data_IF_848854138807
#
_entry.id   IF_848854138807
#
_cell.length_a   1.000
_cell.length_b   1.000
_cell.length_c   1.000
_cell.angle_alpha   90.00
_cell.angle_beta   90.00
_cell.angle_gamma   90.00
#
_symmetry.space_group_name_H-M   'P 1'
#
loop_
_entity.id
_entity.type
_entity.pdbx_description
1 polymer ?
#
# COMPACT_ATOMS: atom_id res chain seq x y z
N UNK A 1 21.03 -56.40 4.16
CA UNK A 1 20.21 -55.75 4.44
C UNK A 1 20.24 -55.06 5.77
N UNK A 2 20.58 -55.78 6.77
CA UNK A 2 20.46 -55.80 8.22
C UNK A 2 22.02 -55.45 8.60
N UNK A 3 22.73 -56.50 8.02
CA UNK A 3 24.59 -55.97 7.99
C UNK A 3 25.08 -54.84 7.48
N UNK A 4 24.00 -54.52 6.63
CA UNK A 4 24.54 -53.54 5.89
C UNK A 4 24.58 -52.02 6.64
N UNK A 5 23.19 -52.29 6.64
CA UNK A 5 23.21 -51.06 7.21
C UNK A 5 23.21 -50.79 9.20
N UNK A 6 23.98 -51.65 9.85
CA UNK A 6 24.74 -51.62 10.69
C UNK A 6 26.36 -51.22 10.34
N UNK A 7 26.59 -51.76 9.53
CA UNK A 7 27.95 -51.30 8.73
C UNK A 7 27.91 -50.15 8.12
N UNK A 8 27.21 -49.30 7.64
CA UNK A 8 26.53 -48.18 7.43
C UNK A 8 26.58 -46.95 9.11
N UNK A 9 26.37 -47.46 9.74
CA UNK A 9 26.23 -46.62 11.05
C UNK A 9 27.39 -47.23 11.41
N UNK A 10 28.22 -47.94 11.57
CA UNK A 10 29.37 -48.22 12.48
C UNK A 10 30.14 -47.26 11.60
N UNK A 11 30.05 -47.07 10.43
CA UNK A 11 30.77 -46.18 9.57
C UNK A 11 30.64 -44.74 9.78
N UNK A 12 29.33 -43.99 10.07
CA UNK A 12 29.22 -43.03 10.72
C UNK A 12 30.24 -42.56 12.21
N UNK A 13 29.83 -43.49 13.40
CA UNK A 13 30.41 -43.49 14.78
C UNK A 13 31.66 -43.85 14.43
N UNK A 14 32.64 -44.10 13.79
CA UNK A 14 34.15 -44.50 13.62
C UNK A 14 34.44 -42.90 13.18
N UNK A 15 34.05 -41.99 12.94
CA UNK A 15 34.03 -40.80 11.96
C UNK A 15 33.53 -39.51 12.70
N UNK A 16 33.06 -39.70 13.84
CA UNK A 16 32.38 -39.00 14.45
C UNK A 16 32.04 -37.18 13.69
N UNK A 17 33.01 -36.95 14.26
CA UNK A 17 33.36 -35.59 13.82
C UNK A 17 33.28 -35.14 12.06
N UNK A 18 33.68 -36.32 11.18
CA UNK A 18 33.10 -35.97 9.80
C UNK A 18 31.96 -35.86 9.52
N UNK A 19 31.47 -37.14 9.89
CA UNK A 19 30.03 -37.42 9.88
C UNK A 19 29.19 -36.37 10.32
N UNK A 20 29.51 -35.61 11.45
CA UNK A 20 28.60 -34.53 12.23
C UNK A 20 28.27 -33.04 11.28
N UNK A 21 29.91 -32.81 10.93
CA UNK A 21 30.38 -31.74 10.13
C UNK A 21 29.51 -31.61 8.76
N UNK A 22 29.61 -33.06 8.08
CA UNK A 22 28.93 -33.15 6.50
C UNK A 22 27.12 -32.77 6.88
N UNK A 23 26.70 -33.35 7.66
CA UNK A 23 25.54 -33.27 8.41
C UNK A 23 24.87 -32.19 8.26
N UNK A 24 25.94 -31.79 9.56
CA UNK A 24 25.45 -29.80 9.82
C UNK A 24 25.59 -29.08 8.51
N UNK A 25 26.49 -29.39 7.23
CA UNK A 25 26.58 -28.37 6.22
C UNK A 25 25.23 -28.80 5.09
N UNK A 26 24.81 -29.98 5.35
CA UNK A 26 23.26 -30.10 4.60
C UNK A 26 22.43 -29.51 5.12
N UNK A 27 22.31 -29.72 6.49
CA UNK A 27 20.89 -29.36 7.53
C UNK A 27 21.11 -27.45 7.60
N UNK A 28 22.33 -27.02 7.09
CA UNK A 28 22.57 -25.40 7.24
C UNK A 28 21.86 -25.46 5.69
N UNK A 29 22.30 -26.04 5.18
CA UNK A 29 22.17 -25.41 3.60
C UNK A 29 20.77 -25.63 3.05
N UNK A 30 19.94 -26.51 3.86
CA UNK A 30 18.69 -27.14 3.18
C UNK A 30 17.64 -25.84 3.86
N UNK A 31 18.15 -25.63 5.25
CA UNK A 31 17.06 -25.09 6.42
C UNK A 31 17.13 -23.72 5.68
N UNK A 32 18.83 -23.45 5.20
CA UNK A 32 18.80 -21.53 4.58
C UNK A 32 17.34 -21.88 3.41
N UNK A 33 17.60 -22.64 2.61
CA UNK A 33 16.86 -22.47 1.20
C UNK A 33 15.24 -22.34 1.59
N UNK A 34 15.21 -23.46 2.85
CA UNK A 34 13.77 -23.60 3.08
C UNK A 34 13.45 -21.90 3.88
N UNK A 35 14.10 -21.54 4.53
CA UNK A 35 14.06 -20.02 5.12
C UNK A 35 13.70 -19.06 4.65
N UNK A 36 14.79 -18.88 3.45
CA UNK A 36 13.96 -17.88 2.47
C UNK A 36 13.24 -18.14 1.37
N UNK A 37 12.95 -19.08 1.00
CA UNK A 37 11.41 -19.61 0.17
C UNK A 37 10.52 -18.82 1.11
N UNK A 38 10.65 -19.73 2.58
CA UNK A 38 9.24 -18.85 3.26
C UNK A 38 9.34 -17.36 3.92
N UNK A 39 10.45 -17.09 3.99
CA UNK A 39 10.09 -15.43 4.16
C UNK A 39 9.60 -14.44 2.90
N UNK A 40 10.00 -15.18 2.03
CA UNK A 40 9.38 -14.62 0.64
C UNK A 40 8.35 -14.87 0.15
N UNK A 41 7.64 -15.79 0.26
CA UNK A 41 6.36 -16.13 -0.03
C UNK A 41 5.46 -14.95 1.25
N UNK A 42 5.39 -15.08 2.40
CA UNK A 42 5.53 -14.19 3.59
C UNK A 42 5.48 -12.94 3.41
N UNK A 43 6.68 -12.14 2.68
CA UNK A 43 6.83 -10.61 2.60
C UNK A 43 6.03 -10.85 1.24
N UNK A 44 5.84 -11.34 0.17
CA UNK A 44 4.96 -10.64 -0.91
C UNK A 44 3.52 -10.71 -1.00
N UNK A 45 2.87 -12.32 0.39
CA UNK A 45 1.39 -11.99 0.55
C UNK A 45 1.18 -10.58 1.01
N UNK A 46 1.91 -10.23 2.46
CA UNK A 46 2.19 -9.12 2.86
C UNK A 46 2.06 -7.43 2.53
N UNK A 47 2.78 -7.60 1.11
CA UNK A 47 3.08 -6.66 0.62
C UNK A 47 1.80 -6.70 -0.39
N UNK A 48 1.20 -7.43 -1.45
CA UNK A 48 -0.06 -7.48 -1.88
C UNK A 48 -1.59 -6.94 -0.78
N UNK A 49 -1.26 -7.61 0.57
CA UNK A 49 -2.05 -7.19 1.21
C UNK A 49 -1.89 -5.93 1.87
N UNK A 50 -0.90 -5.33 2.01
CA UNK A 50 -0.99 -4.16 2.53
C UNK A 50 -1.21 -2.79 1.42
N UNK A 51 -0.91 -2.73 -0.07
CA UNK A 51 -0.90 -2.08 -0.59
C UNK A 51 -2.42 -1.84 -1.58
N UNK A 52 -2.85 -3.07 -1.34
CA UNK A 52 -4.22 -3.09 -1.77
C UNK A 52 -5.46 -2.98 -0.76
N UNK A 53 -4.88 -2.54 0.65
CA UNK A 53 -5.75 -2.78 2.15
C UNK A 53 -6.88 -3.95 2.29
N UNK A 54 -6.71 -4.35 3.66
CA UNK A 54 -7.40 -5.84 3.73
C UNK A 54 -8.94 -4.83 3.51
N UNK A 55 -9.17 -5.64 2.52
CA UNK A 55 -11.01 -5.38 2.16
C UNK A 55 -11.08 -4.04 1.68
N UNK A 56 -10.08 -3.06 1.27
CA UNK A 56 -10.74 -1.95 0.99
C UNK A 56 -10.21 -2.05 -0.93
N UNK A 57 -10.74 -2.34 -1.81
CA UNK A 57 -10.73 -2.56 -3.22
C UNK A 57 -10.74 -1.07 -3.75
N UNK A 58 -10.22 0.10 -3.24
CA UNK A 58 -10.62 1.10 -3.75
C UNK A 58 -9.32 0.99 -4.45
N UNK A 59 -9.69 2.17 -5.80
CA UNK A 59 -8.95 2.66 -6.46
C UNK A 59 -8.94 3.73 -7.47
N UNK A 60 -8.23 5.15 -7.07
CA UNK A 60 -8.64 6.31 -7.15
C UNK A 60 -8.30 6.31 -8.54
N UNK A 61 -9.05 7.17 -9.61
CA UNK A 61 -9.04 7.79 -11.03
C UNK A 61 -8.78 9.19 -10.48
N UNK A 62 -7.77 9.54 -11.04
CA UNK A 62 -7.34 10.72 -11.34
C UNK A 62 -6.46 11.97 -12.55
N UNK A 63 -6.70 13.07 -12.76
CA UNK A 63 -6.22 13.71 -14.28
C UNK A 63 -4.39 13.52 -13.65
N UNK A 64 -4.14 12.77 -14.67
CA UNK A 64 -2.70 12.91 -15.52
C UNK A 64 -1.98 13.94 -16.15
N UNK A 65 -0.86 14.00 -16.18
CA UNK A 65 -0.50 14.71 -17.46
C UNK A 65 1.03 14.10 -17.83
N UNK A 66 0.79 13.22 -19.16
CA UNK A 66 1.46 12.15 -19.08
C UNK A 66 1.68 10.97 -18.38
N UNK A 67 2.54 11.08 -17.42
CA UNK A 67 3.01 9.80 -16.55
C UNK A 67 3.03 10.46 -14.84
N UNK A 68 2.41 12.00 -14.77
CA UNK A 68 2.61 12.21 -13.58
C UNK A 68 0.83 12.35 -13.13
N UNK A 69 0.68 12.41 -11.99
CA UNK A 69 -1.06 13.02 -11.60
C UNK A 69 -0.83 14.64 -11.36
N UNK A 70 -1.65 15.10 -11.92
CA UNK A 70 -1.89 16.89 -12.09
C UNK A 70 -2.05 17.40 -10.46
N UNK A 71 -0.88 18.01 -9.68
CA UNK A 71 -1.34 18.75 -8.78
C UNK A 71 -1.26 19.71 -8.84
N UNK A 72 -2.10 20.29 -8.49
CA UNK A 72 -3.20 21.71 -8.34
C UNK A 72 -2.46 22.92 -7.74
N UNK A 73 -1.84 22.16 -6.86
CA UNK A 73 -0.91 23.27 -5.54
C UNK A 73 0.04 24.33 -6.63
N UNK A 74 0.56 23.38 -7.23
CA UNK A 74 1.54 23.71 -8.45
C UNK A 74 1.14 23.97 -10.06
N UNK A 75 0.19 23.22 -10.01
CA UNK A 75 -0.04 23.72 -11.84
C UNK A 75 -1.84 24.17 -12.03
N UNK A 76 -1.65 25.03 -12.66
CA UNK A 76 -3.01 25.31 -13.69
C UNK A 76 -3.82 24.09 -13.92
N UNK A 77 -5.35 23.99 -14.01
CA UNK A 77 -5.87 23.00 -14.20
C UNK A 77 -5.62 23.60 -15.63
N UNK A 78 -5.67 22.12 -16.71
CA UNK A 78 -5.63 22.69 -18.23
C UNK A 78 -7.03 22.55 -18.74
N UNK A 79 -7.34 23.82 -19.76
CA UNK A 79 -8.45 23.75 -20.23
C UNK A 79 -9.15 22.60 -20.97
N UNK A 80 -10.40 22.36 -20.83
CA UNK A 80 -11.36 21.53 -21.52
C UNK A 80 -11.52 20.29 -20.71
N UNK A 81 -11.15 20.60 -19.29
CA UNK A 81 -11.32 19.58 -18.29
C UNK A 81 -12.69 19.76 -17.13
N UNK A 82 -14.08 19.59 -17.97
CA UNK A 82 -15.24 19.75 -17.33
C UNK A 82 -15.57 18.91 -15.94
N UNK A 83 -16.12 19.52 -14.90
CA UNK A 83 -16.85 18.85 -13.98
C UNK A 83 -17.22 17.25 -14.16
N UNK A 84 -17.15 16.24 -13.11
CA UNK A 84 -17.13 15.04 -13.14
C UNK A 84 -19.25 15.27 -13.28
N UNK A 85 -20.14 14.83 -13.84
CA UNK A 85 -21.63 15.43 -13.35
C UNK A 85 -22.48 14.12 -13.09
N UNK A 86 -23.69 14.40 -12.38
CA UNK A 86 -24.05 12.99 -11.39
C UNK A 86 -24.53 12.09 -12.35
N UNK A 87 -24.63 12.08 -14.03
CA UNK A 87 -24.53 11.40 -14.93
C UNK A 87 -23.66 10.45 -15.24
N UNK A 88 -22.53 11.10 -15.04
CA UNK A 88 -20.93 10.26 -15.65
C UNK A 88 -20.99 9.41 -14.39
N UNK A 89 -20.92 9.88 -13.15
CA UNK A 89 -20.97 9.28 -11.95
C UNK A 89 -21.70 8.04 -11.59
N UNK A 90 -23.16 7.69 -12.44
CA UNK A 90 -24.04 6.98 -12.50
C UNK A 90 -23.11 5.69 -13.46
N UNK A 91 -22.99 6.41 -14.49
CA UNK A 91 -22.50 5.54 -15.40
C UNK A 91 -21.46 4.52 -15.18
N UNK A 92 -20.43 5.15 -14.22
CA UNK A 92 -19.00 4.16 -13.72
C UNK A 92 -19.79 2.88 -12.87
N UNK A 93 -20.90 3.60 -11.67
CA UNK A 93 -21.41 3.20 -10.58
C UNK A 93 -21.90 1.35 -11.52
N UNK A 94 -22.19 1.61 -12.51
CA UNK A 94 -23.63 1.09 -13.31
C UNK A 94 -22.22 -0.73 -14.13
N UNK A 95 -21.00 0.05 -13.75
CA UNK A 95 -20.07 -0.85 -14.00
C UNK A 95 -20.19 -2.36 -13.77
N UNK A 96 -19.61 -3.52 -14.31
CA UNK A 96 -20.37 -4.71 -13.77
C UNK A 96 -18.75 -5.16 -12.73
N UNK A 97 -18.20 -4.15 -12.66
CA UNK A 97 -16.42 -4.78 -12.03
C UNK A 97 -16.82 -3.75 -10.55
N UNK A 98 -17.48 -2.76 -10.58
CA UNK A 98 -17.32 -1.79 -9.42
C UNK A 98 -18.74 -2.03 -8.71
N UNK A 99 -18.51 -1.50 -7.67
CA UNK A 99 -19.38 -1.80 -6.01
C UNK A 99 -20.17 -0.60 -6.17
N UNK A 100 -18.95 0.16 -5.70
CA UNK A 100 -19.80 2.22 -5.78
C UNK A 100 -18.39 2.96 -6.00
N UNK A 101 -19.48 3.84 -6.32
CA UNK A 101 -17.76 4.98 -6.64
C UNK A 101 -18.11 6.29 -5.76
N UNK A 102 -17.28 7.60 -5.71
CA UNK A 102 -17.76 8.12 -4.74
C UNK A 102 -16.62 9.95 -5.27
N UNK A 103 -17.02 11.04 -5.76
CA UNK A 103 -16.15 12.19 -5.90
C UNK A 103 -15.56 12.47 -5.29
N UNK A 104 -14.32 12.78 -5.40
CA UNK A 104 -13.86 14.05 -4.10
C UNK A 104 -12.79 14.95 -4.82
N UNK A 105 -12.69 16.36 -4.07
CA UNK A 105 -11.62 16.82 -4.29
C UNK A 105 -10.21 16.37 -3.30
N UNK A 106 -8.76 16.95 -3.18
CA UNK A 106 -8.05 16.94 -2.65
C UNK A 106 -6.88 17.61 -3.09
N UNK A 107 -6.46 18.43 -2.04
CA UNK A 107 -5.16 19.26 -1.93
C UNK A 107 -4.35 19.63 -0.72
N UNK A 108 -3.26 18.99 -0.99
CA UNK A 108 -2.01 19.05 -0.21
C UNK A 108 -1.74 20.73 0.18
N UNK A 109 -1.48 20.68 1.46
CA UNK A 109 -1.52 22.20 1.41
C UNK A 109 -0.88 22.58 3.17
N UNK A 110 0.42 23.65 2.92
CA UNK A 110 1.63 23.95 3.99
C UNK A 110 0.38 25.04 4.30
N UNK A 111 0.88 24.94 6.02
CA UNK A 111 0.70 25.63 6.86
C UNK A 111 -0.51 26.97 5.84
N UNK A 112 -1.76 25.82 6.02
CA UNK A 112 -2.93 26.27 5.82
C UNK A 112 -4.33 26.17 6.74
N UNK A 113 -3.57 25.58 7.91
CA UNK A 113 -5.16 25.18 8.84
C UNK A 113 -4.88 25.62 9.92
N UNK A 114 -5.53 26.49 10.66
CA UNK A 114 -4.71 27.17 12.06
C UNK A 114 -5.82 26.84 12.84
N UNK A 115 -5.78 27.22 14.49
CA UNK A 115 -6.13 27.51 15.20
C UNK A 115 -5.68 28.31 16.72
N UNK A 116 -6.01 29.09 16.26
CA UNK A 116 -5.39 30.58 17.31
C UNK A 116 -3.96 30.49 16.69
N UNK A 117 -2.54 30.28 17.69
CA UNK A 117 -1.75 30.62 17.23
C UNK A 117 -0.99 29.35 16.69
N UNK A 118 -1.90 27.87 16.65
CA UNK A 118 -1.21 26.50 15.88
C UNK A 118 -1.34 26.90 14.89
N UNK A 119 -0.88 26.16 14.04
CA UNK A 119 -0.94 25.94 12.33
C UNK A 119 -0.52 24.15 12.33
N UNK A 120 -1.08 23.74 11.21
CA UNK A 120 -0.35 22.57 10.75
C UNK A 120 0.48 22.83 9.82
N UNK A 121 1.89 22.03 9.98
CA UNK A 121 3.01 21.76 9.05
C UNK A 121 2.35 21.97 7.95
N UNK A 122 1.73 20.72 7.67
CA UNK A 122 1.42 19.65 6.56
C UNK A 122 -0.27 19.13 6.68
N UNK A 123 -0.85 19.11 5.98
CA UNK A 123 -2.80 18.85 5.74
C UNK A 123 -2.74 18.20 4.23
N UNK A 124 -3.23 17.47 4.62
CA UNK A 124 -4.70 17.12 2.97
C UNK A 124 -6.03 17.58 3.28
N UNK A 125 -6.36 18.23 3.02
CA UNK A 125 -7.51 18.86 3.01
C UNK A 125 -8.64 18.12 1.57
N UNK A 126 -9.27 17.16 2.21
CA UNK A 126 -10.33 16.45 1.47
C UNK A 126 -11.73 17.29 1.17
N UNK A 127 -12.41 17.61 0.30
CA UNK A 127 -14.00 17.65 -0.31
C UNK A 127 -14.23 16.32 -0.61
N UNK A 128 -15.56 16.33 0.01
CA UNK A 128 -15.96 15.05 -0.33
C UNK A 128 -17.52 14.82 -0.55
N UNK A 129 -18.11 13.80 -1.32
CA UNK A 129 -19.42 13.03 -1.45
C UNK A 129 -19.89 12.98 -0.37
N UNK A 130 -20.92 11.96 0.09
CA UNK A 130 -21.63 11.26 1.06
C UNK A 130 -21.17 9.84 0.96
N UNK A 131 -20.48 9.14 -0.10
CA UNK A 131 -20.03 7.86 -0.39
C UNK A 131 -18.70 8.04 0.10
N UNK A 132 -17.68 8.50 -0.20
CA UNK A 132 -16.24 8.62 0.54
C UNK A 132 -16.36 7.92 1.86
N UNK A 133 -16.71 8.39 2.59
CA UNK A 133 -16.10 7.81 3.68
C UNK A 133 -16.23 6.45 3.91
N UNK A 134 -17.41 5.44 3.09
CA UNK A 134 -17.52 4.44 3.06
C UNK A 134 -16.93 3.85 2.05
N UNK A 135 -16.14 4.41 0.93
CA UNK A 135 -15.70 3.84 0.07
C UNK A 135 -13.88 3.58 0.12
N UNK A 136 -13.80 4.93 0.90
CA UNK A 136 -12.39 4.72 1.21
C UNK A 136 -12.20 4.13 2.93
N UNK A 137 -12.91 3.37 3.45
CA UNK A 137 -13.00 2.63 4.09
C UNK A 137 -12.82 3.64 5.53
N UNK A 138 -13.38 4.91 6.04
CA UNK A 138 -13.05 5.53 7.01
C UNK A 138 -14.57 5.30 7.81
N UNK A 139 -14.07 5.30 9.36
CA UNK A 139 -15.31 5.02 10.22
C UNK A 139 -15.00 6.73 11.25
N UNK A 140 -16.41 6.94 11.59
CA UNK A 140 -16.17 8.11 12.31
C UNK A 140 -15.83 7.47 13.79
N UNK A 141 -15.16 7.90 14.50
CA UNK A 141 -14.60 7.32 16.23
C UNK A 141 -14.75 8.08 16.88
N UNK A 142 -15.21 9.67 16.66
CA UNK A 142 -15.82 10.87 17.97
C UNK A 142 -16.69 11.52 17.22
N UNK A 143 -17.72 11.98 18.07
CA UNK A 143 -18.58 12.86 17.51
C UNK A 143 -19.30 12.22 16.45
N UNK A 144 -20.03 13.13 15.17
CA UNK A 144 -20.40 12.56 14.19
C UNK A 144 -19.93 12.89 12.01
N UNK A 145 -20.33 11.77 11.76
CA UNK A 145 -20.41 11.77 10.28
C UNK A 145 -20.77 13.30 9.49
N UNK A 146 -20.47 13.56 8.34
CA UNK A 146 -21.14 14.34 7.65
C UNK A 146 -22.92 14.04 7.18
N UNK A 147 -23.65 14.88 7.11
CA UNK A 147 -24.92 14.72 7.19
C UNK A 147 -25.24 15.16 6.33
N UNK A 148 -26.75 14.80 5.70
CA UNK A 148 -27.57 15.63 4.49
C UNK A 148 -27.67 16.89 4.42
N UNK A 149 -27.95 17.26 5.60
CA UNK A 149 -28.14 18.63 5.99
C UNK A 149 -26.40 19.38 5.97
N UNK A 150 -25.80 18.98 6.00
CA UNK A 150 -24.52 19.90 6.13
C UNK A 150 -23.75 20.12 4.64
N UNK A 151 -24.36 19.24 3.83
CA UNK A 151 -24.39 19.28 2.24
C UNK A 151 -25.39 20.23 1.24
N UNK A 152 -26.70 20.04 1.73
CA UNK A 152 -27.84 20.78 1.40
C UNK A 152 -27.64 22.84 1.98
N UNK A 153 -27.62 22.34 3.14
CA UNK A 153 -27.10 23.74 3.75
C UNK A 153 -26.04 24.70 3.52
N UNK A 154 -25.06 23.95 2.57
CA UNK A 154 -23.67 24.55 2.77
C UNK A 154 -23.20 24.96 4.02
N UNK A 155 -22.60 24.30 4.64
CA UNK A 155 -22.39 24.17 6.20
C UNK A 155 -21.15 23.82 6.37
N UNK A 156 -20.26 25.01 7.14
CA UNK A 156 -18.92 25.03 6.78
C UNK A 156 -18.53 24.10 8.28
N UNK A 157 -18.66 22.87 8.35
CA UNK A 157 -18.08 21.75 8.94
C UNK A 157 -16.86 20.97 8.74
N UNK A 158 -16.39 20.57 9.67
CA UNK A 158 -15.16 19.60 9.24
C UNK A 158 -14.92 17.89 10.19
N UNK A 159 -14.46 16.98 9.21
CA UNK A 159 -13.94 15.97 10.35
C UNK A 159 -12.46 16.03 10.52
N UNK A 160 -11.89 15.63 11.81
CA UNK A 160 -10.41 15.31 11.58
C UNK A 160 -9.85 14.19 11.96
N UNK A 161 -9.11 14.09 11.54
CA UNK A 161 -8.11 12.85 12.06
C UNK A 161 -7.48 12.76 13.28
N UNK A 162 -6.55 11.67 13.73
CA UNK A 162 -6.10 11.91 15.19
C UNK A 162 -4.74 13.00 15.13
N UNK A 163 -4.14 12.85 14.05
CA UNK A 163 -2.76 14.00 13.61
C UNK A 163 -3.36 15.13 14.26
N UNK A 164 -4.53 16.17 13.20
CA UNK A 164 -4.98 17.02 13.12
C UNK A 164 -5.18 17.48 14.66
N UNK A 165 -6.10 16.33 15.23
CA UNK A 165 -6.37 16.46 16.68
C UNK A 165 -5.21 16.84 17.68
N UNK A 166 -4.28 16.03 17.63
CA UNK A 166 -2.68 15.77 18.26
C UNK A 166 -2.38 17.49 18.43
N UNK A 167 -2.05 18.41 16.79
CA UNK A 167 -1.31 18.88 16.41
C UNK A 167 -1.98 20.55 16.83
N UNK A 168 -3.39 20.21 16.92
CA UNK A 168 -4.29 21.52 17.21
C UNK A 168 -4.68 21.38 18.49
N UNK A 169 -5.12 20.71 19.41
CA UNK A 169 -5.50 20.69 20.20
C UNK A 169 -5.16 20.31 21.64
N UNK A 170 -3.80 19.29 21.58
CA UNK A 170 -3.14 19.37 22.19
C UNK A 170 -4.07 17.83 22.95
N UNK A 171 -4.45 16.96 22.20
CA UNK A 171 -5.37 15.98 22.36
C UNK A 171 -7.01 16.30 23.64
N UNK A 172 -7.17 17.59 23.58
CA UNK A 172 -8.06 18.34 24.25
C UNK A 172 -9.46 17.80 23.08
N UNK A 173 -10.71 18.31 23.81
CA UNK A 173 -12.20 17.77 23.24
C UNK A 173 -12.07 18.91 22.06
N UNK A 174 -12.07 18.20 20.71
CA UNK A 174 -12.36 18.97 19.15
C UNK A 174 -13.50 19.26 18.97
N UNK A 175 -14.59 18.31 19.30
CA UNK A 175 -16.13 18.41 18.99
C UNK A 175 -16.65 19.75 19.25
N UNK A 176 -17.29 20.66 18.20
CA UNK A 176 -17.86 21.55 18.64
C UNK A 176 -16.68 22.79 18.25
N UNK A 177 -15.40 22.56 18.53
CA UNK A 177 -14.50 23.88 18.03
C UNK A 177 -14.60 24.18 16.66
N UNK A 178 -13.68 25.36 16.25
CA UNK A 178 -13.79 26.03 15.31
C UNK A 178 -12.22 25.48 15.18
N UNK A 179 -11.60 25.36 13.70
CA UNK A 179 -10.56 25.60 12.76
C UNK A 179 -10.79 26.30 12.15
N UNK A 180 -9.46 27.25 11.14
CA UNK A 180 -9.69 28.18 10.25
C UNK A 180 -8.49 27.24 9.26
N UNK A 181 -9.19 27.32 8.03
CA UNK A 181 -9.09 26.76 6.44
C UNK A 181 -8.76 27.76 5.82
N UNK A 182 -7.48 28.14 5.38
CA UNK A 182 -7.44 29.47 4.59
C UNK A 182 -7.81 30.89 5.16
N UNK A 183 -8.17 30.73 6.70
CA UNK A 183 -9.11 31.93 6.85
C UNK A 183 -10.66 31.99 6.94
N UNK A 184 -11.20 31.05 6.33
CA UNK A 184 -11.99 30.34 6.87
C UNK A 184 -12.82 29.59 7.47
N UNK A 185 -13.73 29.64 8.68
CA UNK A 185 -13.95 29.32 9.61
C UNK A 185 -14.65 28.03 9.40
N UNK A 186 -14.60 27.15 10.10
CA UNK A 186 -15.17 25.72 9.86
C UNK A 186 -15.55 24.70 11.55
N UNK A 187 -16.52 24.09 11.71
CA UNK A 187 -16.89 23.44 12.82
C UNK A 187 -16.36 22.19 12.93
N UNK A 188 -15.81 21.66 13.72
CA UNK A 188 -15.39 20.04 13.68
C UNK A 188 -16.33 19.44 14.41
N UNK A 189 -17.08 18.72 13.76
CA UNK A 189 -17.82 17.80 13.96
C UNK A 189 -18.21 16.31 14.41
N UNK A 190 -16.78 16.17 13.79
CA UNK A 190 -16.35 14.54 14.10
C UNK A 190 -14.93 14.15 14.28
N UNK A 191 -14.53 13.00 14.52
CA UNK A 191 -13.33 12.54 13.80
C UNK A 191 -13.08 11.31 13.54
N UNK A 192 -12.20 11.04 12.53
CA UNK A 192 -12.58 10.01 11.85
C UNK A 192 -11.00 9.20 11.68
N UNK A 193 -11.07 7.50 11.41
CA UNK A 193 -10.07 6.91 11.02
C UNK A 193 -10.45 5.38 10.18
N UNK A 194 -9.37 5.16 9.39
CA UNK A 194 -9.54 4.02 8.66
C UNK A 194 -10.12 3.10 9.35
N UNK A 195 -10.55 2.24 9.15
CA UNK A 195 -11.46 0.80 9.98
C UNK A 195 -9.55 -0.03 9.81
N UNK A 196 -10.24 -0.88 10.82
CA UNK A 196 -8.80 -1.67 11.19
C UNK A 196 -8.06 -2.65 10.29
N UNK A 197 -9.50 -2.90 9.34
CA UNK A 197 -8.54 -3.97 8.46
C UNK A 197 -8.69 -3.12 7.09
N UNK A 198 -8.65 -1.27 6.47
CA UNK A 198 -7.68 -1.12 6.20
C UNK A 198 -6.53 -0.30 6.28
N UNK A 199 -5.92 -0.94 7.93
CA UNK A 199 -4.43 -0.51 8.18
C UNK A 199 -3.66 -1.18 7.21
N UNK A 200 -2.45 -0.87 6.62
CA UNK A 200 -1.25 -1.49 6.86
C UNK A 200 -0.62 -1.93 7.93
N UNK A 201 -0.34 -3.56 7.39
CA UNK A 201 0.27 -4.30 8.67
C UNK A 201 1.87 -4.12 8.97
N UNK A 202 2.70 -3.12 9.49
CA UNK A 202 4.14 -2.24 9.56
C UNK A 202 4.52 -3.69 10.38
N UNK A 203 5.63 -3.87 9.99
CA UNK A 203 6.50 -5.20 10.48
C UNK A 203 8.11 -5.15 10.29
N UNK A 204 8.50 -3.70 9.35
CA UNK A 204 9.67 -3.31 9.22
C UNK A 204 9.71 -1.84 9.50
N UNK A 205 11.18 -1.41 9.63
CA UNK A 205 11.40 0.06 9.08
C UNK A 205 10.62 1.01 7.81
N UNK A 206 11.39 -0.09 6.73
CA UNK A 206 10.93 0.69 5.38
C UNK A 206 9.40 0.25 5.14
N UNK A 207 8.77 -0.96 5.79
CA UNK A 207 7.07 -0.55 5.61
C UNK A 207 7.01 0.86 6.24
N UNK A 208 7.48 0.97 7.65
CA UNK A 208 7.19 2.37 8.40
C UNK A 208 6.80 3.27 7.40
N UNK A 209 7.86 3.49 7.34
CA UNK A 209 8.75 4.91 5.98
C UNK A 209 7.56 4.68 4.83
N UNK A 210 7.19 3.38 4.00
CA UNK A 210 6.57 3.66 3.11
C UNK A 210 5.41 3.70 3.32
N UNK A 211 4.35 3.85 4.29
CA UNK A 211 3.27 3.51 4.79
C UNK A 211 2.52 4.08 5.69
N UNK A 212 3.66 4.80 6.09
CA UNK A 212 3.60 5.99 7.71
C UNK A 212 3.57 7.22 7.50
N UNK A 213 4.38 7.67 6.44
CA UNK A 213 5.03 9.05 5.75
C UNK A 213 3.79 9.87 5.05
N UNK A 214 2.54 8.92 4.91
CA UNK A 214 1.28 9.66 4.53
C UNK A 214 0.92 9.92 5.91
N UNK A 215 1.13 9.43 7.12
CA UNK A 215 0.18 9.75 8.49
C UNK A 215 0.17 10.87 9.10
N UNK A 216 1.69 11.74 8.19
CA UNK A 216 2.43 12.26 9.11
C UNK A 216 1.79 14.06 8.62
N UNK A 217 0.61 14.41 7.57
CA UNK A 217 -0.11 15.16 7.47
C UNK A 217 -1.59 15.35 8.00
N UNK A 218 -2.03 16.00 8.65
CA UNK A 218 -3.16 16.25 9.05
C UNK A 218 -4.17 16.06 7.98
N UNK A 219 -5.09 15.45 7.97
CA UNK A 219 -6.25 15.22 7.46
C UNK A 219 -7.64 15.98 7.78
N UNK A 220 -7.95 17.02 6.57
CA UNK A 220 -9.30 17.32 6.85
C UNK A 220 -10.38 17.16 5.86
N UNK A 221 -11.56 16.90 6.54
CA UNK A 221 -12.58 16.27 5.67
C UNK A 221 -13.51 17.45 5.92
N UNK A 222 -14.05 18.12 4.74
CA UNK A 222 -15.40 19.33 4.39
C UNK A 222 -16.04 18.53 3.09
N UNK A 223 -17.29 18.58 3.34
CA UNK A 223 -18.52 18.70 2.58
C UNK A 223 -18.22 19.45 1.13
N UNK A 224 -18.26 18.41 -0.23
CA UNK A 224 -17.51 19.09 -1.66
C UNK A 224 -18.03 20.46 -1.50
N UNK A 225 -19.71 20.54 -1.68
CA UNK A 225 -20.24 21.84 -2.15
C UNK A 225 -19.74 22.74 -1.69
N UNK A 226 -18.85 22.84 -0.05
CA UNK A 226 -18.40 23.98 0.38
C UNK A 226 -16.97 23.90 -0.44
N UNK A 227 -16.49 23.34 -0.76
CA UNK A 227 -15.16 23.21 -1.58
C UNK A 227 -14.89 24.71 -2.26
N UNK A 228 -15.51 24.98 -3.12
CA UNK A 228 -15.78 26.62 -3.63
C UNK A 228 -15.46 27.31 -2.67
N UNK A 229 -16.01 27.45 -0.96
CA UNK A 229 -15.41 28.80 -0.54
C UNK A 229 -13.66 28.89 -0.54
N UNK A 230 -13.14 27.68 -0.43
CA UNK A 230 -11.77 27.66 -0.29
C UNK A 230 -10.52 28.04 -1.38
N UNK A 231 -11.38 27.17 -2.30
CA UNK A 231 -10.91 26.30 -3.71
C UNK A 231 -11.81 27.77 -5.05
N UNK A 232 -10.92 26.78 -6.16
CA UNK A 232 -11.87 27.00 -7.48
C UNK A 232 -13.61 26.45 -7.70
N UNK A 233 -14.67 27.45 -8.03
CA UNK A 233 -15.53 26.74 -8.52
C UNK A 233 -15.76 25.92 -9.24
N UNK A 234 -14.80 25.80 -10.29
CA UNK A 234 -14.80 24.69 -11.29
C UNK A 234 -13.70 23.78 -11.50
N UNK A 235 -13.43 23.18 -9.85
CA UNK A 235 -11.96 22.51 -10.10
C UNK A 235 -12.56 21.80 -10.42
N UNK A 236 -12.05 20.17 -11.47
CA UNK A 236 -12.83 19.25 -11.43
C UNK A 236 -12.46 17.85 -10.25
N UNK A 237 -13.56 17.54 -9.75
CA UNK A 237 -13.56 16.13 -8.96
C UNK A 237 -12.33 14.81 -9.45
N UNK A 238 -11.42 14.62 -7.94
CA UNK A 238 -11.13 13.11 -8.47
C UNK A 238 -12.75 12.22 -8.17
N UNK A 239 -12.10 10.97 -9.10
CA UNK A 239 -12.82 10.19 -8.40
C UNK A 239 -12.20 8.65 -7.82
N UNK A 240 -13.02 8.27 -7.07
CA UNK A 240 -12.68 6.82 -6.21
C UNK A 240 -13.61 5.51 -6.43
N UNK A 241 -13.10 4.80 -6.95
CA UNK A 241 -14.07 3.23 -7.40
C UNK A 241 -13.33 2.49 -6.57
N UNK A 242 -14.66 1.95 -5.64
CA UNK A 242 -14.29 0.29 -4.87
C UNK A 242 -14.56 -1.05 -5.75
N UNK A 243 -13.77 -1.54 -6.43
CA UNK A 243 -13.91 -2.18 -6.93
C UNK A 243 -14.99 -3.63 -6.17
N UNK A 244 -15.46 -4.76 -6.74
CA UNK A 244 -16.42 -5.57 -6.13
C UNK A 244 -15.43 -6.84 -6.02
N UNK A 245 -13.71 -7.18 -6.43
CA UNK A 245 -13.15 -8.04 -5.92
C UNK A 245 -11.71 -7.03 -6.01
N UNK A 246 -10.55 -7.50 -5.51
CA UNK A 246 -9.27 -7.44 -5.27
C UNK A 246 -8.69 -7.66 -7.35
N UNK A 247 -9.52 -8.40 -7.65
CA UNK A 247 -9.15 -9.12 -8.61
C UNK A 247 -9.50 -8.12 -10.24
N UNK A 248 -11.19 -7.19 -9.43
CA UNK A 248 -11.65 -6.36 -10.62
C UNK A 248 -10.69 -4.78 -10.40
N UNK A 249 -9.66 -4.47 -9.55
CA UNK A 249 -9.32 -3.19 -9.08
C UNK A 249 -8.94 -2.68 -10.46
N UNK A 250 -7.69 -3.39 -11.02
CA UNK A 250 -7.03 -2.70 -12.30
C UNK A 250 -8.39 -2.40 -13.49
N UNK A 251 -8.76 -3.54 -14.12
CA UNK A 251 -10.43 -3.14 -14.67
C UNK A 251 -11.24 -1.90 -14.13
N UNK A 252 -12.13 -1.71 -13.05
CA UNK A 252 -12.73 -0.99 -12.42
C UNK A 252 -12.00 0.26 -12.77
N UNK A 253 -10.98 0.41 -12.91
CA UNK A 253 -9.76 2.02 -12.67
C UNK A 253 -9.43 2.12 -14.29
N UNK A 254 -9.22 1.31 -14.95
CA UNK A 254 -8.89 1.78 -16.41
C UNK A 254 -10.29 1.93 -17.32
N UNK A 255 -11.72 0.77 -17.24
CA UNK A 255 -13.19 1.50 -17.38
C UNK A 255 -13.48 2.65 -16.72
N UNK A 256 -13.43 3.13 -15.53
CA UNK A 256 -13.53 4.38 -15.10
C UNK A 256 -13.17 5.47 -15.55
N UNK A 257 -11.47 5.34 -15.70
CA UNK A 257 -10.83 6.26 -16.56
C UNK A 257 -11.39 6.70 -17.84
N UNK A 258 -11.91 5.46 -18.42
CA UNK A 258 -12.07 5.86 -20.06
C UNK A 258 -13.34 6.36 -20.53
N UNK A 259 -14.42 6.01 -19.03
CA UNK A 259 -15.50 7.16 -19.16
C UNK A 259 -15.50 8.55 -18.91
N UNK A 260 -14.39 8.91 -17.97
CA UNK A 260 -13.81 10.26 -17.91
C UNK A 260 -13.18 10.88 -18.98
N UNK A 261 -12.17 9.99 -19.31
CA UNK A 261 -11.77 10.58 -20.78
C UNK A 261 -12.17 11.07 -22.29
N UNK A 262 -13.94 10.33 -21.91
CA UNK A 262 -14.73 10.33 -22.82
C UNK A 262 -15.31 12.10 -22.92
N UNK A 263 -15.25 12.55 -21.68
CA UNK A 263 -15.72 13.79 -21.41
C UNK A 263 -14.87 15.02 -21.61
N UNK A 264 -13.37 14.67 -21.67
CA UNK A 264 -12.65 15.49 -21.90
C UNK A 264 -12.38 16.28 -23.23
N UNK A 265 -12.60 17.54 -22.93
CA UNK A 265 -11.67 18.10 -24.58
C UNK A 265 -10.80 18.69 -24.75
N UNK A 266 -9.98 18.22 -24.05
CA UNK A 266 -8.52 18.56 -23.79
C UNK A 266 -8.01 19.36 -25.42
N UNK A 267 -6.51 19.78 -25.59
CA UNK A 267 -5.90 19.97 -26.74
C UNK A 267 -4.80 19.53 -26.60
N UNK A 268 -4.63 18.87 -25.46
CA UNK A 268 -3.03 17.99 -25.24
C UNK A 268 -3.30 16.60 -24.57
N UNK A 269 -3.34 15.85 -25.93
CA UNK A 269 -3.72 14.38 -25.47
C UNK A 269 -3.11 13.64 -24.31
N UNK A 270 -1.70 14.27 -23.77
CA UNK A 270 -1.22 13.94 -22.67
C UNK A 270 -1.64 14.23 -21.53
N UNK A 271 -3.02 14.81 -21.69
CA UNK A 271 -4.05 14.98 -19.90
C UNK A 271 -4.94 14.11 -20.11
N UNK A 272 -5.27 13.35 -19.39
CA UNK A 272 -6.09 12.26 -18.90
C UNK A 272 -6.28 11.79 -18.11
N UNK A 273 -7.57 11.01 -17.81
CA UNK A 273 -7.91 10.35 -15.87
C UNK A 273 -7.06 9.12 -15.98
N UNK A 274 -6.30 8.38 -15.34
CA UNK A 274 -5.67 7.21 -14.80
C UNK A 274 -6.25 6.18 -13.67
N UNK A 275 -6.67 5.23 -13.64
CA UNK A 275 -6.72 4.92 -12.12
C UNK A 275 -5.16 4.73 -11.62
N UNK A 276 -5.27 4.91 -10.48
CA UNK A 276 -4.24 4.13 -9.77
C UNK A 276 -4.08 2.64 -9.63
N UNK A 277 -3.64 2.10 -10.21
CA UNK A 277 -3.11 0.51 -10.59
C UNK A 277 -1.94 0.28 -9.56
N UNK A 278 -3.02 0.11 -8.37
CA UNK A 278 -2.21 -0.36 -7.09
C UNK A 278 -2.21 -1.97 -6.72
N UNK A 279 -2.14 -2.71 -8.25
CA UNK A 279 -2.61 -4.05 -7.81
C UNK A 279 -1.22 -4.41 -8.69
N UNK A 280 -1.05 -3.22 -9.86
CA UNK A 280 0.10 -3.44 -10.85
C UNK A 280 1.25 -2.70 -10.19
N UNK A 281 1.59 -2.25 -9.30
CA UNK A 281 2.47 -1.84 -8.38
C UNK A 281 3.01 -2.64 -7.07
N UNK A 282 2.00 -3.64 -6.84
CA UNK A 282 2.22 -4.94 -5.55
C UNK A 282 2.93 -5.87 -6.73
N UNK A 283 2.23 -6.20 -7.80
CA UNK A 283 3.01 -7.25 -8.85
C UNK A 283 4.12 -6.88 -8.85
N UNK A 284 4.57 -5.62 -9.81
CA UNK A 284 5.99 -4.77 -9.97
C UNK A 284 7.14 -5.04 -8.50
N UNK A 285 6.53 -4.76 -7.28
CA UNK A 285 7.26 -5.22 -6.21
C UNK A 285 7.39 -6.49 -5.55
N UNK A 286 6.58 -7.36 -5.83
CA UNK A 286 6.42 -8.87 -6.36
C UNK A 286 7.82 -9.29 -7.13
N UNK A 287 7.68 -8.92 -9.09
CA UNK A 287 8.44 -9.07 -9.63
C UNK A 287 9.86 -8.73 -8.62
N UNK A 288 10.29 -7.93 -8.56
CA UNK A 288 11.99 -7.19 -7.99
C UNK A 288 11.84 -8.54 -7.12
N UNK A 289 10.55 -8.64 -5.66
CA UNK A 289 11.41 -9.55 -4.70
C UNK A 289 11.97 -10.70 -5.62
N UNK A 290 10.99 -11.65 -6.28
CA UNK A 290 11.15 -12.89 -7.05
C UNK A 290 12.63 -12.92 -7.55
N UNK A 291 12.92 -12.18 -8.03
CA UNK A 291 14.41 -11.93 -8.22
C UNK A 291 15.11 -11.79 -7.63
N UNK A 292 15.56 -11.15 -6.45
CA UNK A 292 16.27 -11.44 -5.77
C UNK A 292 16.23 -11.75 -5.09
N UNK A 293 15.49 -12.92 -4.69
CA UNK A 293 15.12 -14.27 -4.45
C UNK A 293 15.41 -15.32 -5.23
N UNK A 294 15.62 -15.38 -6.37
CA UNK A 294 16.26 -16.01 -7.56
C UNK A 294 17.64 -16.67 -7.41
N UNK A 295 18.18 -14.87 -6.80
CA UNK A 295 19.81 -14.33 -6.65
C UNK A 295 20.61 -15.30 -5.58
N UNK A 296 19.31 -14.84 -4.35
CA UNK A 296 19.66 -15.82 -2.72
C UNK A 296 19.72 -17.46 -2.86
N UNK A 297 18.31 -18.28 -3.87
CA UNK A 297 18.43 -19.11 -4.16
C UNK A 297 19.63 -19.84 -4.80
N UNK A 298 20.23 -19.48 -6.02
CA UNK A 298 21.60 -19.47 -6.73
C UNK A 298 22.71 -19.51 -5.84
N UNK A 299 23.25 -18.38 -4.84
CA UNK A 299 24.00 -18.19 -3.81
C UNK A 299 24.12 -19.60 -3.16
N UNK A 300 22.72 -19.81 -2.21
CA UNK A 300 22.53 -20.84 -1.56
C UNK A 300 22.99 -22.65 -2.31
N UNK A 301 22.51 -22.69 -3.26
CA UNK A 301 22.92 -23.63 -4.66
C UNK A 301 24.34 -23.71 -4.24
N UNK A 302 24.91 -22.93 -4.65
CA UNK A 302 26.55 -22.59 -5.10
C UNK A 302 27.17 -22.71 -3.63
N UNK A 303 26.95 -22.59 -2.40
CA UNK A 303 27.37 -22.75 -1.72
C UNK A 303 27.02 -23.99 -0.95
N UNK A 304 25.47 -24.86 -0.98
CA UNK A 304 25.65 -26.32 -1.27
C UNK A 304 26.80 -27.56 -1.98
N UNK A 305 26.73 -26.68 -3.15
CA UNK A 305 27.75 -27.44 -4.20
C UNK A 305 29.27 -27.61 -3.52
N UNK A 306 29.85 -26.43 -3.18
CA UNK A 306 31.13 -26.45 -2.29
C UNK A 306 31.01 -26.89 -1.50
N UNK A 307 30.29 -27.11 -0.42
CA UNK A 307 30.21 -27.98 0.60
C UNK A 307 29.73 -29.24 0.18
N UNK A 308 29.49 -30.08 -0.65
CA UNK A 308 29.35 -31.38 -1.30
C UNK A 308 30.39 -31.78 -1.99
N UNK A 309 30.87 -31.20 -2.57
CA UNK A 309 32.48 -31.41 -3.15
C UNK A 309 33.37 -31.42 -1.58
N UNK A 310 33.43 -30.12 -0.47
CA UNK A 310 34.15 -30.88 0.25
C UNK A 310 33.79 -31.64 1.14
N UNK A 311 33.01 -32.50 1.54
CA UNK A 311 32.29 -33.86 1.87
C UNK A 311 32.85 -34.82 0.79
N UNK A 312 32.64 -35.25 -0.13
CA UNK A 312 33.46 -35.83 -1.32
C UNK A 312 34.94 -35.97 -1.14
N UNK A 313 35.44 -34.81 -1.44
CA UNK A 313 36.90 -35.03 -0.95
C UNK A 313 37.55 -35.42 0.13
N UNK A 314 36.67 -34.73 1.36
CA UNK A 314 37.04 -35.88 2.62
C UNK A 314 36.89 -37.70 2.74
N UNK A 315 35.55 -37.42 1.98
CA UNK A 315 35.23 -39.37 1.92
C UNK A 315 36.20 -39.80 0.70
N UNK A 316 36.93 -39.24 -0.20
CA UNK A 316 37.95 -39.90 -1.25
C UNK A 316 39.35 -40.29 -0.43
N UNK A 317 39.69 -39.57 0.28
CA UNK A 317 41.09 -39.23 1.51
C UNK A 317 40.77 -40.76 2.26
N UNK A 318 39.60 -41.16 2.64
CA UNK A 318 39.55 -42.02 4.12
C UNK A 318 38.69 -43.24 3.36
N UNK A 319 38.45 -43.19 1.60
CA UNK A 319 38.63 -44.71 1.06
C UNK A 319 40.31 -44.84 0.87
N UNK A 320 40.34 -44.18 0.36
CA UNK A 320 42.12 -44.40 -0.19
C UNK A 320 43.31 -44.80 0.96
N UNK A 321 43.03 -44.15 2.19
CA UNK A 321 43.35 -44.58 3.23
C UNK A 321 42.91 -46.53 3.82
N UNK A 322 41.72 -46.81 3.47
CA UNK A 322 41.56 -47.94 3.61
C UNK A 322 41.91 -49.04 2.97
N UNK A 323 42.22 -48.18 1.51
CA UNK A 323 42.51 -49.07 0.64
C UNK A 323 44.26 -49.57 0.73
N UNK A 324 44.70 -48.66 1.26
CA UNK A 324 46.33 -48.52 1.69
C UNK A 324 46.33 -49.71 2.59
N UNK A 325 45.39 -49.59 4.00
CA UNK A 325 45.61 -50.64 4.93
C UNK A 325 45.30 -52.50 4.24
N UNK A 326 44.15 -52.27 3.13
CA UNK A 326 43.66 -53.65 2.95
C UNK A 326 44.59 -54.18 2.16
N UNK A 327 45.31 -52.98 0.94
CA UNK A 327 46.64 -53.61 0.30
C UNK A 327 47.89 -54.05 0.61
N UNK A 328 47.99 -53.48 1.99
CA UNK A 328 49.59 -54.21 2.85
C UNK A 328 49.00 -55.52 3.94
N UNK A 329 47.91 -56.33 3.54
CA UNK A 329 47.57 -57.36 4.00
C UNK A 329 47.59 -58.64 2.67
#
# INVERSE_FOLDING_TARGET
MLEDIRLAFQGIWNHKLRSALTMLGIIIGIGSIIAIVSTIKGTNEQIKKNLVGAGNDAVNVQLYQGDWPIDLQYQSLPDGVPEISDETLQEVVELPEVETASLYHTRNEYDAVYRGAKSLSNSVILGIDRNYLDVYGYQVTKGRGLTDKDYSEGRKVALIDKTTAASLFDNADVIGRTIEIKGEPFVVVGMVAKKAESQPVINSMEDYYRYMSDDQSGKIIIPDNVWPVIYQYDEPQNLVVRAKSTDDMTTAGEKAADILNAMLTVSDDTVKYKGEDLLEQATQIQEISNSTNQQLIWIASISLLVGGIGVMNIMLVSVTERTGEIGLK
#
